data_IF_047596576664
#
_entry.id   IF_047596576664
#
_cell.length_a   1.000
_cell.length_b   1.000
_cell.length_c   1.000
_cell.angle_alpha   90.00
_cell.angle_beta   90.00
_cell.angle_gamma   90.00
#
_symmetry.space_group_name_H-M   'P 1'
#
loop_
_entity.id
_entity.type
_entity.pdbx_description
1 polymer ?
#
# COMPACT_ATOMS: atom_id res chain seq x y z
N UNK A 1 -67.12 -69.01 10.15
CA UNK A 1 -67.43 -68.02 11.13
C UNK A 1 -66.71 -67.10 10.06
N UNK A 2 -67.55 -66.23 9.55
CA UNK A 2 -67.95 -64.74 9.97
C UNK A 2 -66.83 -64.07 10.37
N UNK A 3 -66.17 -62.76 9.98
CA UNK A 3 -66.85 -61.47 9.77
C UNK A 3 -65.89 -60.64 8.34
N UNK A 4 -67.05 -59.41 8.15
CA UNK A 4 -66.42 -58.61 7.48
C UNK A 4 -65.61 -57.99 7.53
N UNK A 5 -64.83 -56.51 6.85
CA UNK A 5 -65.27 -55.26 6.68
C UNK A 5 -64.02 -54.47 6.12
N UNK A 6 -63.97 -54.27 4.93
CA UNK A 6 -63.49 -53.03 4.54
C UNK A 6 -62.01 -51.77 4.92
N UNK A 7 -61.11 -51.22 3.99
CA UNK A 7 -61.30 -50.90 2.91
C UNK A 7 -60.02 -50.48 2.19
N UNK A 8 -60.72 -50.95 1.07
CA UNK A 8 -60.81 -50.13 -0.48
C UNK A 8 -60.22 -48.49 -0.54
N UNK A 9 -59.16 -48.65 -1.36
CA UNK A 9 -58.63 -48.18 -2.65
C UNK A 9 -57.30 -48.13 -3.32
N UNK A 10 -57.65 -49.18 -4.37
CA UNK A 10 -57.27 -48.27 -5.62
C UNK A 10 -56.84 -47.41 -6.43
N UNK A 11 -56.16 -47.63 -6.89
CA UNK A 11 -55.74 -47.75 -8.57
C UNK A 11 -54.68 -47.13 -8.91
N UNK A 12 -54.05 -47.79 -10.47
CA UNK A 12 -53.40 -47.06 -11.70
C UNK A 12 -51.85 -46.85 -11.24
N UNK A 13 -51.22 -48.01 -11.74
CA UNK A 13 -51.24 -48.24 -13.42
C UNK A 13 -50.19 -47.05 -14.12
N UNK A 14 -48.93 -47.36 -14.52
CA UNK A 14 -48.78 -47.31 -15.93
C UNK A 14 -46.83 -47.46 -16.35
N UNK A 15 -46.58 -48.41 -16.88
CA UNK A 15 -45.48 -48.28 -17.62
C UNK A 15 -44.83 -46.93 -18.03
N UNK A 16 -43.33 -46.80 -17.54
CA UNK A 16 -42.71 -45.81 -18.44
C UNK A 16 -41.52 -46.24 -18.57
N UNK A 17 -40.95 -46.19 -19.98
CA UNK A 17 -40.06 -46.82 -20.66
C UNK A 17 -39.17 -45.50 -20.75
N UNK A 18 -37.31 -46.33 -19.41
CA UNK A 18 -36.58 -45.27 -19.72
C UNK A 18 -35.56 -45.64 -21.33
N UNK A 19 -35.80 -44.64 -21.64
CA UNK A 19 -34.23 -44.34 -22.88
C UNK A 19 -33.90 -43.11 -22.54
N UNK A 20 -32.58 -43.70 -21.64
CA UNK A 20 -31.65 -42.51 -21.43
C UNK A 20 -30.70 -42.36 -22.92
N UNK A 21 -31.18 -40.97 -23.16
CA UNK A 21 -30.56 -40.53 -24.27
C UNK A 21 -29.37 -40.10 -23.86
N UNK A 22 -28.23 -39.65 -24.01
CA UNK A 22 -27.11 -39.13 -23.96
C UNK A 22 -27.19 -37.94 -24.16
N UNK A 23 -27.45 -36.45 -23.50
CA UNK A 23 -27.05 -35.14 -23.59
C UNK A 23 -25.44 -34.68 -23.17
N UNK A 24 -24.23 -35.11 -23.61
CA UNK A 24 -23.48 -34.23 -23.16
C UNK A 24 -23.42 -32.39 -23.16
N UNK A 25 -24.28 -31.92 -22.41
CA UNK A 25 -23.60 -30.51 -21.87
C UNK A 25 -22.45 -30.36 -21.55
N UNK A 26 -21.17 -30.46 -22.50
CA UNK A 26 -20.26 -29.64 -22.47
C UNK A 26 -20.40 -28.31 -22.46
N UNK A 27 -20.90 -28.17 -20.77
CA UNK A 27 -21.25 -26.76 -20.62
C UNK A 27 -19.39 -26.31 -20.76
N UNK A 28 -18.68 -25.93 -21.82
CA UNK A 28 -17.66 -25.32 -21.96
C UNK A 28 -17.84 -24.08 -21.18
N UNK A 29 -16.72 -24.19 -19.90
CA UNK A 29 -16.56 -23.13 -19.02
C UNK A 29 -15.79 -22.39 -19.92
N UNK A 30 -16.31 -21.14 -21.13
CA UNK A 30 -14.78 -20.62 -21.66
C UNK A 30 -14.44 -19.48 -19.79
N UNK A 31 -13.39 -20.12 -19.42
CA UNK A 31 -12.44 -19.63 -18.80
C UNK A 31 -12.35 -18.45 -19.80
N UNK A 32 -12.53 -17.48 -19.60
CA UNK A 32 -11.34 -16.24 -20.42
C UNK A 32 -10.31 -16.03 -19.61
N UNK A 33 -9.36 -17.09 -19.87
CA UNK A 33 -8.09 -16.89 -18.88
C UNK A 33 -7.04 -15.66 -20.00
N UNK A 34 -7.69 -14.75 -19.40
CA UNK A 34 -6.79 -13.12 -19.50
C UNK A 34 -5.33 -13.50 -18.19
N UNK A 35 -4.80 -14.08 -18.97
CA UNK A 35 -3.01 -13.96 -18.75
C UNK A 35 -3.01 -12.68 -19.26
N UNK A 36 -3.04 -11.37 -18.36
CA UNK A 36 -2.61 -10.14 -18.31
C UNK A 36 -1.15 -10.26 -17.82
N UNK A 37 -0.31 -10.33 -18.67
CA UNK A 37 1.07 -10.28 -18.32
C UNK A 37 1.51 -9.37 -17.54
N UNK A 38 1.28 -9.28 -16.37
CA UNK A 38 1.59 -8.27 -15.01
C UNK A 38 2.59 -7.91 -15.29
N UNK A 39 3.52 -7.99 -15.65
CA UNK A 39 4.92 -7.45 -15.85
C UNK A 39 5.03 -6.05 -16.64
N UNK A 40 4.19 -6.06 -17.73
CA UNK A 40 3.73 -5.03 -19.00
C UNK A 40 2.49 -4.11 -18.58
N UNK A 41 1.92 -4.06 -17.36
CA UNK A 41 1.29 -2.97 -17.13
C UNK A 41 2.06 -1.53 -16.47
N UNK A 42 2.33 -0.39 -17.30
CA UNK A 42 3.55 -0.05 -16.68
C UNK A 42 3.00 1.24 -15.85
N UNK A 43 3.24 1.21 -14.39
CA UNK A 43 2.96 2.08 -13.63
C UNK A 43 4.29 3.66 -13.89
N UNK A 44 3.67 4.28 -14.54
CA UNK A 44 4.60 5.00 -14.80
C UNK A 44 3.63 7.09 -14.54
N UNK A 45 4.99 7.33 -13.62
CA UNK A 45 5.07 8.77 -13.36
C UNK A 45 5.24 10.03 -14.49
N UNK A 46 4.84 10.45 -15.07
CA UNK A 46 4.70 11.22 -16.61
C UNK A 46 5.02 12.69 -15.66
N UNK A 47 6.70 12.40 -15.27
CA UNK A 47 7.13 14.10 -15.18
C UNK A 47 6.46 15.13 -15.92
N UNK A 48 5.77 16.21 -15.02
CA UNK A 48 5.24 17.43 -15.99
C UNK A 48 6.97 17.75 -16.26
N UNK A 49 6.62 18.60 -17.38
CA UNK A 49 7.86 19.50 -18.03
C UNK A 49 8.71 20.36 -17.23
N UNK A 50 10.13 20.33 -16.74
CA UNK A 50 10.75 21.23 -15.81
C UNK A 50 10.01 22.63 -15.47
N UNK A 51 9.17 23.24 -14.99
CA UNK A 51 8.71 24.70 -14.79
C UNK A 51 10.08 25.67 -15.00
N UNK A 52 10.03 26.26 -16.22
CA UNK A 52 10.82 27.54 -15.95
C UNK A 52 11.45 28.36 -14.97
N UNK A 53 12.64 28.54 -14.86
CA UNK A 53 13.58 28.86 -13.29
C UNK A 53 12.48 29.95 -12.94
N UNK A 54 11.73 30.01 -11.96
CA UNK A 54 11.03 30.95 -11.32
C UNK A 54 12.06 32.43 -10.59
N UNK A 55 12.42 33.27 -10.90
CA UNK A 55 13.36 33.77 -9.89
C UNK A 55 12.48 34.96 -8.98
N UNK A 56 11.90 34.19 -8.33
CA UNK A 56 11.61 34.55 -7.41
C UNK A 56 11.95 33.72 -6.12
N UNK A 57 11.86 33.81 -4.32
CA UNK A 57 12.68 33.09 -3.28
C UNK A 57 12.36 31.84 -3.44
N UNK A 58 13.47 31.20 -3.60
CA UNK A 58 13.61 29.90 -2.74
C UNK A 58 12.61 29.29 -2.15
N UNK A 59 12.05 28.63 -2.83
CA UNK A 59 10.84 27.79 -1.81
C UNK A 59 12.33 26.71 -0.52
N UNK A 60 11.69 27.10 0.76
CA UNK A 60 12.63 26.39 1.50
C UNK A 60 12.54 24.92 1.22
N UNK A 61 13.64 24.49 1.18
CA UNK A 61 13.37 23.03 0.64
C UNK A 61 12.77 21.98 1.82
N UNK A 62 11.78 21.74 0.86
CA UNK A 62 11.02 20.73 1.55
C UNK A 62 12.05 19.56 2.50
N UNK A 63 11.76 19.43 3.74
CA UNK A 63 12.15 18.86 4.75
C UNK A 63 12.54 17.21 4.06
N UNK A 64 13.44 16.88 3.27
CA UNK A 64 13.48 15.28 2.76
C UNK A 64 14.78 14.91 3.97
N UNK A 65 14.86 15.80 5.41
CA UNK A 65 15.91 15.40 5.32
C UNK A 65 16.29 14.15 6.86
N UNK A 66 16.49 13.42 6.02
CA UNK A 66 17.15 11.79 6.97
C UNK A 66 18.05 13.01 8.25
N UNK A 67 17.93 12.84 9.59
CA UNK A 67 18.81 13.04 10.47
C UNK A 67 19.11 11.38 11.39
N UNK A 68 20.45 11.20 11.40
CA UNK A 68 20.50 10.59 11.85
C UNK A 68 20.34 8.66 11.75
N UNK A 69 21.60 7.59 12.06
CA UNK A 69 21.45 6.78 11.83
C UNK A 69 22.08 6.49 14.15
N UNK A 70 21.13 5.90 14.74
CA UNK A 70 21.02 5.94 16.03
C UNK A 70 22.01 4.39 15.99
N UNK A 71 21.90 3.89 15.59
CA UNK A 71 22.23 2.18 15.65
C UNK A 71 23.02 1.70 14.25
N UNK A 72 23.37 2.41 13.69
CA UNK A 72 24.45 2.18 11.88
C UNK A 72 25.06 1.11 12.15
N UNK A 73 24.43 0.42 10.60
CA UNK A 73 24.81 -1.09 10.60
C UNK A 73 25.18 -1.04 8.91
N UNK A 74 26.31 -0.86 8.35
CA UNK A 74 27.35 -0.74 6.97
C UNK A 74 26.01 -1.49 6.54
N UNK A 75 26.29 -3.08 6.98
CA UNK A 75 25.16 -4.12 6.12
C UNK A 75 23.83 -3.57 5.46
N UNK A 76 22.87 -2.64 5.94
CA UNK A 76 21.86 -2.33 5.70
C UNK A 76 21.58 -1.00 5.33
N UNK A 77 20.31 -0.47 3.94
CA UNK A 77 19.97 1.13 3.99
C UNK A 77 19.97 1.86 5.35
N UNK A 78 19.94 2.86 5.02
CA UNK A 78 19.44 3.95 6.13
C UNK A 78 18.00 3.59 6.39
N UNK A 79 17.40 4.26 7.46
CA UNK A 79 16.05 4.45 7.34
C UNK A 79 15.15 5.44 6.32
N UNK A 80 14.79 4.74 5.55
CA UNK A 80 14.17 5.84 4.47
C UNK A 80 12.89 6.21 3.91
N UNK A 81 12.23 7.07 3.74
CA UNK A 81 10.94 7.21 3.50
C UNK A 81 10.48 6.55 2.12
N UNK A 82 9.57 5.91 1.47
CA UNK A 82 9.00 5.60 0.26
C UNK A 82 8.07 6.61 -0.13
N UNK A 83 8.47 7.84 -0.35
CA UNK A 83 7.95 8.86 -0.56
C UNK A 83 8.64 9.02 -2.36
N UNK A 84 7.67 9.31 -2.89
CA UNK A 84 7.93 9.57 -4.78
C UNK A 84 8.78 10.30 -4.91
N UNK A 85 9.72 10.51 -6.09
CA UNK A 85 10.86 11.61 -6.17
C UNK A 85 9.86 12.81 -6.85
N UNK A 86 10.47 13.86 -7.12
CA UNK A 86 10.00 15.00 -7.55
C UNK A 86 8.60 15.77 -7.47
N UNK A 87 7.90 15.78 -5.67
CA UNK A 87 6.64 16.04 -5.35
C UNK A 87 5.80 15.46 -5.72
N UNK A 88 5.82 13.60 -5.22
CA UNK A 88 5.01 13.02 -5.63
C UNK A 88 4.44 12.66 -4.35
N UNK A 89 3.78 14.10 -3.63
CA UNK A 89 3.46 14.09 -2.28
C UNK A 89 1.96 13.57 -2.27
N UNK A 90 0.84 13.30 -3.35
CA UNK A 90 -0.53 13.17 -3.49
C UNK A 90 -1.14 12.29 -2.91
N UNK A 91 -2.60 12.17 -2.40
CA UNK A 91 -3.14 10.98 -2.05
C UNK A 91 -4.68 11.47 -2.24
N UNK A 92 -5.72 10.80 -2.68
CA UNK A 92 -7.02 10.94 -2.92
C UNK A 92 -7.71 10.22 -1.98
N UNK A 93 -6.94 9.18 -1.12
CA UNK A 93 -7.36 8.51 0.23
C UNK A 93 -7.81 9.53 1.32
N UNK A 94 -9.03 9.11 1.97
CA UNK A 94 -9.12 10.02 3.26
C UNK A 94 -8.39 9.62 4.34
N UNK A 95 -7.24 7.93 4.43
CA UNK A 95 -6.37 7.83 5.38
C UNK A 95 -5.32 7.32 4.85
N UNK A 96 -4.91 8.46 3.89
CA UNK A 96 -3.14 7.71 3.51
C UNK A 96 -2.68 6.67 4.04
N UNK A 97 -1.70 5.84 3.66
CA UNK A 97 -0.60 5.14 4.45
C UNK A 97 0.63 5.52 3.95
N UNK A 98 1.23 5.85 4.61
CA UNK A 98 2.84 5.95 5.00
C UNK A 98 3.90 4.73 4.72
N UNK A 99 4.76 4.71 3.78
CA UNK A 99 5.74 3.39 3.41
C UNK A 99 7.31 3.98 3.94
N UNK A 100 7.68 3.17 4.42
CA UNK A 100 8.95 3.20 5.64
C UNK A 100 9.79 2.10 5.22
N UNK A 101 11.09 1.60 4.94
CA UNK A 101 12.30 1.38 5.14
C UNK A 101 12.77 1.63 6.23
N UNK A 102 12.20 0.54 7.24
CA UNK A 102 12.99 0.33 8.43
C UNK A 102 14.28 -0.62 8.98
N UNK A 103 15.27 -0.51 9.10
CA UNK A 103 16.43 -0.89 9.50
C UNK A 103 16.28 -1.38 10.90
N UNK A 104 15.75 -1.02 11.37
CA UNK A 104 15.86 -1.21 13.02
C UNK A 104 14.69 -2.15 13.28
N UNK A 105 15.20 -3.28 14.20
CA UNK A 105 14.45 -4.29 15.01
C UNK A 105 13.72 -4.33 16.16
N UNK A 106 12.77 -4.49 17.01
CA UNK A 106 12.44 -4.14 18.83
C UNK A 106 14.01 -4.64 19.15
N UNK A 107 15.00 -5.41 18.82
CA UNK A 107 15.84 -5.87 20.26
C UNK A 107 16.98 -4.28 19.91
N UNK A 108 17.04 -3.37 18.90
CA UNK A 108 18.08 -2.48 18.87
C UNK A 108 17.09 -1.43 18.98
N UNK A 109 15.51 -1.00 19.37
CA UNK A 109 14.72 -0.33 19.76
C UNK A 109 13.15 -0.77 20.24
N UNK A 110 12.88 -0.30 21.33
CA UNK A 110 11.67 -0.95 21.56
C UNK A 110 10.41 -0.20 20.96
N UNK A 111 10.74 0.85 20.91
CA UNK A 111 9.28 2.06 20.18
C UNK A 111 9.86 2.85 18.66
N UNK A 112 9.27 3.58 18.22
CA UNK A 112 8.98 4.70 17.70
C UNK A 112 7.89 5.52 18.19
N UNK A 113 7.85 6.77 17.65
CA UNK A 113 6.68 7.97 17.44
C UNK A 113 6.56 8.05 16.41
N UNK A 114 5.11 7.58 15.44
CA UNK A 114 4.54 8.39 14.36
C UNK A 114 3.82 9.94 14.59
N UNK A 115 3.92 10.66 13.89
CA UNK A 115 3.14 11.87 14.16
C UNK A 115 3.11 12.44 13.05
N UNK A 116 1.54 12.88 12.91
CA UNK A 116 1.12 13.60 11.59
C UNK A 116 0.89 15.27 12.44
N UNK A 117 1.29 16.13 11.09
CA UNK A 117 1.34 17.34 11.76
C UNK A 117 0.27 18.44 10.40
N UNK A 118 0.76 19.68 10.64
CA UNK A 118 0.02 20.82 9.71
C UNK A 118 1.41 20.79 8.64
N UNK A 119 0.93 21.62 7.69
CA UNK A 119 2.17 21.98 6.38
C UNK A 119 3.36 22.31 7.17
N UNK A 120 3.46 23.24 8.28
CA UNK A 120 4.60 24.01 8.46
C UNK A 120 5.01 23.04 9.65
N UNK A 121 4.15 22.04 10.33
CA UNK A 121 5.33 21.25 11.34
C UNK A 121 4.73 21.79 12.63
N UNK A 122 3.73 22.50 12.62
CA UNK A 122 3.68 23.78 13.89
C UNK A 122 2.81 23.07 14.75
N UNK A 123 2.04 22.62 14.21
CA UNK A 123 0.98 21.83 15.44
C UNK A 123 0.45 19.97 14.88
N UNK A 124 0.53 19.31 15.87
CA UNK A 124 0.71 17.89 15.83
C UNK A 124 -1.06 17.88 15.98
N UNK A 125 -1.55 17.05 14.49
CA UNK A 125 -2.87 16.08 14.55
C UNK A 125 -3.13 15.17 14.95
N UNK A 126 -2.16 14.52 14.83
CA UNK A 126 -2.34 12.76 15.11
C UNK A 126 -0.41 12.74 15.79
N UNK A 127 -0.38 11.62 17.08
CA UNK A 127 0.90 11.14 17.44
C UNK A 127 0.18 9.53 17.91
N UNK A 128 1.04 9.03 17.64
CA UNK A 128 1.13 7.59 18.33
C UNK A 128 2.65 7.03 18.27
N UNK A 129 3.23 5.80 20.06
CA UNK A 129 3.76 5.30 19.54
C UNK A 129 3.77 3.78 18.77
N UNK A 130 4.86 3.62 18.22
CA UNK A 130 4.25 2.37 17.33
C UNK A 130 5.26 1.46 17.80
N UNK A 131 5.03 0.00 17.81
CA UNK A 131 6.04 -1.00 18.08
C UNK A 131 6.83 -1.30 16.58
N UNK A 132 8.46 -1.73 17.07
CA UNK A 132 9.02 -1.84 16.07
C UNK A 132 9.35 -3.72 15.78
N UNK A 133 9.21 -4.03 14.60
CA UNK A 133 9.17 -5.49 13.87
C UNK A 133 10.75 -6.40 14.92
N UNK A 134 10.37 -7.89 14.68
CA UNK A 134 11.55 -8.31 15.20
C UNK A 134 12.62 -8.30 13.56
N UNK A 135 12.48 -7.83 12.69
CA UNK A 135 13.32 -8.08 11.56
C UNK A 135 13.27 -6.87 10.92
N UNK A 136 14.33 -5.97 10.14
CA UNK A 136 14.09 -5.11 9.04
C UNK A 136 13.53 -5.40 7.99
N UNK A 137 13.10 -4.53 7.68
CA UNK A 137 11.67 -4.23 6.42
C UNK A 137 11.15 -3.32 6.25
N UNK A 138 10.33 -3.45 4.85
CA UNK A 138 9.43 -1.77 4.83
C UNK A 138 7.80 -2.13 5.38
N UNK A 139 7.77 -1.19 6.24
CA UNK A 139 6.81 -1.17 7.17
C UNK A 139 5.98 -0.43 6.14
N UNK A 140 3.99 0.27 7.02
CA UNK A 140 3.43 0.66 6.63
C UNK A 140 2.94 1.35 7.95
N UNK A 141 2.17 2.96 7.89
CA UNK A 141 1.68 3.50 9.05
C UNK A 141 0.34 4.00 8.49
N UNK A 142 -0.98 3.95 9.28
CA UNK A 142 -1.88 4.67 8.68
C UNK A 142 -2.77 5.10 9.73
N UNK A 143 -3.38 6.38 10.01
CA UNK A 143 -4.38 6.91 10.71
C UNK A 143 -5.87 5.83 11.19
N UNK A 144 -5.62 5.36 12.33
CA UNK A 144 -6.91 4.52 12.35
C UNK A 144 -8.35 5.69 12.01
N UNK A 145 -9.08 4.99 11.74
CA UNK A 145 -10.40 5.75 11.10
C UNK A 145 -11.40 6.68 12.31
N UNK A 146 -10.79 5.60 13.48
CA UNK A 146 -10.99 6.86 14.48
C UNK A 146 -11.30 8.47 14.72
N UNK A 147 -10.08 8.47 13.81
CA UNK A 147 -9.14 10.01 13.56
C UNK A 147 -10.14 10.71 12.41
N UNK A 148 -10.12 12.26 12.41
CA UNK A 148 -10.64 12.79 11.53
C UNK A 148 -10.05 12.34 9.92
N UNK A 149 -10.85 12.73 9.06
CA UNK A 149 -10.03 12.05 7.58
C UNK A 149 -9.12 13.41 7.24
N UNK A 150 -7.93 13.58 6.34
CA UNK A 150 -7.29 14.00 6.03
C UNK A 150 -8.21 15.90 5.39
N UNK A 151 -8.06 16.72 5.43
CA UNK A 151 -8.78 17.64 4.53
C UNK A 151 -8.76 17.90 3.09
N UNK A 152 -9.50 17.96 2.04
CA UNK A 152 -8.94 17.66 0.94
C UNK A 152 -8.40 18.91 0.09
N UNK A 153 -7.36 19.37 -0.51
CA UNK A 153 -6.83 20.61 -0.54
C UNK A 153 -5.28 20.67 0.27
N UNK A 154 -5.23 20.18 1.52
CA UNK A 154 -4.65 20.54 2.29
C UNK A 154 -3.18 19.80 2.38
N UNK A 155 -2.10 19.68 2.86
CA UNK A 155 -0.83 19.75 3.38
C UNK A 155 -0.81 19.58 4.36
N UNK A 156 0.38 18.27 4.44
CA UNK A 156 0.36 17.41 6.11
C UNK A 156 1.79 17.19 6.08
N UNK A 157 2.53 17.30 6.90
CA UNK A 157 3.74 16.78 7.57
C UNK A 157 3.66 15.39 8.17
N UNK A 158 4.66 14.20 7.75
CA UNK A 158 4.52 13.24 8.64
C UNK A 158 5.68 12.91 8.99
N UNK A 159 6.08 12.35 10.31
CA UNK A 159 7.81 11.72 10.89
C UNK A 159 7.42 10.83 11.35
N UNK A 160 8.56 9.96 11.30
CA UNK A 160 8.74 8.80 12.18
C UNK A 160 10.10 9.00 13.00
N UNK A 161 10.19 8.99 14.32
CA UNK A 161 11.07 8.89 15.20
C UNK A 161 11.40 7.54 15.43
N UNK A 162 12.55 7.15 15.87
CA UNK A 162 12.80 5.74 16.33
C UNK A 162 13.57 6.40 17.82
N UNK A 163 13.01 5.54 18.61
CA UNK A 163 13.47 5.23 20.25
C UNK A 163 14.59 4.99 20.45
N UNK A 164 15.71 5.18 20.14
CA UNK A 164 17.14 4.75 20.02
C UNK A 164 17.71 4.80 21.33
N UNK A 165 18.45 3.88 22.17
CA UNK A 165 18.78 3.52 23.08
C UNK A 165 19.83 4.40 23.23
N UNK A 166 19.88 5.72 24.83
CA UNK A 166 21.21 6.30 24.76
C UNK A 166 22.26 5.17 25.12
N UNK A 167 23.59 5.33 24.66
CA UNK A 167 24.60 4.08 24.80
C UNK A 167 25.27 5.13 25.91
N UNK A 168 25.66 4.74 27.23
CA UNK A 168 26.56 5.61 28.62
C UNK A 168 27.80 5.87 27.78
N UNK A 169 28.48 5.46 26.99
CA UNK A 169 30.00 5.18 26.32
C UNK A 169 30.36 6.01 25.33
N UNK A 170 29.11 6.95 24.85
CA UNK A 170 29.46 8.43 24.04
C UNK A 170 28.81 9.54 24.39
N UNK A 171 29.61 10.49 24.86
CA UNK A 171 29.20 11.55 24.98
C UNK A 171 28.61 12.84 24.12
N UNK A 172 28.21 12.06 22.90
CA UNK A 172 27.72 12.21 22.02
C UNK A 172 26.26 11.90 22.12
N UNK A 173 25.19 13.22 22.20
CA UNK A 173 23.69 12.75 22.35
C UNK A 173 23.89 11.74 20.74
N UNK A 174 23.06 10.48 20.81
CA UNK A 174 22.38 9.84 20.06
C UNK A 174 21.78 10.53 19.05
N UNK A 175 22.19 11.15 17.42
CA UNK A 175 21.23 12.22 16.78
C UNK A 175 19.98 11.04 16.50
N UNK A 176 18.46 11.43 17.27
CA UNK A 176 17.53 10.87 16.75
C UNK A 176 17.69 10.14 14.99
N UNK A 177 17.37 9.04 15.13
CA UNK A 177 17.32 8.18 13.43
C UNK A 177 15.54 8.89 13.57
N UNK A 178 15.23 9.60 12.71
CA UNK A 178 14.04 10.21 12.07
C UNK A 178 14.30 10.54 10.46
N UNK A 179 12.98 9.87 9.95
CA UNK A 179 12.65 10.06 8.66
C UNK A 179 11.44 11.16 8.48
N UNK A 180 11.18 12.46 7.56
CA UNK A 180 10.16 13.01 7.14
C UNK A 180 9.22 12.79 5.86
N UNK A 181 7.95 12.95 5.54
CA UNK A 181 7.29 13.03 4.50
C UNK A 181 6.48 14.25 3.92
N UNK A 182 5.55 14.41 2.83
CA UNK A 182 4.67 15.43 3.10
C UNK A 182 3.61 14.37 2.07
N UNK A 183 2.15 14.72 2.77
CA UNK A 183 0.78 14.56 1.91
C UNK A 183 0.43 15.49 1.87
N UNK A 184 -0.54 15.40 0.66
CA UNK A 184 -1.29 16.58 0.17
C UNK A 184 -2.79 15.32 -0.41
N UNK A 185 -3.90 15.63 0.43
CA UNK A 185 -4.75 15.56 -0.06
C UNK A 185 -5.64 15.92 -0.82
N UNK A 186 -5.93 15.69 -1.89
CA UNK A 186 -6.52 15.60 -3.30
C UNK A 186 -7.70 15.22 -4.07
N UNK A 187 -8.74 16.08 -3.96
CA UNK A 187 -9.73 15.38 -4.95
C UNK A 187 -10.27 14.33 -5.95
N UNK A 188 -10.50 13.63 -5.78
CA UNK A 188 -10.14 12.57 -7.06
C UNK A 188 -11.07 13.47 -7.75
N UNK A 189 -10.01 13.42 -9.48
CA UNK A 189 -10.58 13.90 -10.44
C UNK A 189 -11.48 13.31 -11.09
N UNK A 190 -12.79 14.13 -11.95
CA UNK A 190 -13.21 13.09 -12.69
C UNK A 190 -12.91 11.83 -13.54
N UNK A 191 -11.63 12.30 -14.09
CA UNK A 191 -11.48 11.34 -15.09
C UNK A 191 -10.56 10.04 -14.45
N UNK A 192 -10.09 10.46 -13.24
CA UNK A 192 -9.44 9.08 -12.36
C UNK A 192 -10.77 8.47 -12.05
N UNK A 193 -11.44 8.73 -11.57
CA UNK A 193 -13.07 8.80 -11.58
C UNK A 193 -13.68 7.68 -12.34
N UNK A 194 -13.47 8.04 -13.55
CA UNK A 194 -14.01 7.43 -14.84
C UNK A 194 -12.80 5.85 -14.85
N UNK A 195 -11.58 6.47 -14.74
CA UNK A 195 -10.58 5.43 -14.92
C UNK A 195 -10.61 4.07 -13.63
N UNK A 196 -11.03 4.94 -12.83
CA UNK A 196 -11.04 3.65 -11.55
C UNK A 196 -12.03 2.74 -11.35
N UNK A 197 -13.13 3.88 -11.84
CA UNK A 197 -14.56 2.53 -12.12
C UNK A 197 -14.61 1.89 -13.63
N UNK A 198 -13.64 1.70 -14.45
CA UNK A 198 -13.83 0.97 -15.53
C UNK A 198 -12.44 0.05 -15.30
N UNK A 199 -11.59 0.16 -14.24
CA UNK A 199 -10.70 -0.97 -14.06
C UNK A 199 -11.33 -2.06 -13.41
N UNK A 200 -10.82 -3.26 -14.09
CA UNK A 200 -11.48 -4.65 -13.82
C UNK A 200 -10.58 -5.23 -13.08
N UNK A 201 -9.26 -4.74 -13.21
CA UNK A 201 -8.42 -5.52 -12.20
C UNK A 201 -7.59 -4.55 -10.91
N UNK A 202 -7.09 -5.17 -9.81
CA UNK A 202 -6.53 -3.80 -9.09
C UNK A 202 -4.87 -3.70 -9.75
N UNK A 203 -4.40 -3.95 -10.62
CA UNK A 203 -3.49 -3.31 -11.72
C UNK A 203 -3.81 -2.12 -12.47
N UNK A 204 -4.80 -2.09 -13.27
CA UNK A 204 -5.41 -1.44 -13.72
C UNK A 204 -5.73 0.05 -13.20
N UNK A 205 -6.17 -0.11 -11.51
CA UNK A 205 -6.09 0.69 -10.78
C UNK A 205 -4.78 1.65 -10.55
N UNK A 206 -3.93 0.60 -9.97
CA UNK A 206 -2.66 1.12 -9.90
C UNK A 206 -2.19 1.58 -10.88
N UNK A 207 -2.21 1.62 -12.09
CA UNK A 207 -1.83 2.32 -13.69
C UNK A 207 -2.69 3.38 -13.21
N UNK A 208 -4.22 3.69 -12.98
CA UNK A 208 -4.46 4.96 -13.21
C UNK A 208 -4.46 5.93 -12.21
N UNK A 209 -3.64 5.42 -10.38
CA UNK A 209 -3.49 6.20 -9.71
C UNK A 209 -2.01 7.05 -10.18
N UNK A 210 -1.31 5.72 -11.13
CA UNK A 210 0.02 6.49 -11.36
C UNK A 210 0.23 7.35 -12.25
N UNK A 211 -0.81 7.70 -13.24
CA UNK A 211 -1.09 8.08 -13.99
C UNK A 211 -1.84 9.68 -13.78
N UNK A 212 -2.14 9.50 -12.76
CA UNK A 212 -2.80 10.81 -12.06
C UNK A 212 -1.82 11.38 -10.78
N UNK A 213 -0.10 11.01 -11.07
CA UNK A 213 0.69 11.11 -10.00
C UNK A 213 0.05 10.89 -8.33
N UNK A 214 -0.91 10.05 -8.03
CA UNK A 214 -1.25 9.85 -6.69
C UNK A 214 -0.82 8.47 -6.08
N UNK A 215 1.13 9.11 -5.92
CA UNK A 215 2.19 8.32 -5.49
C UNK A 215 1.44 7.11 -4.31
N UNK A 216 0.95 7.49 -2.95
CA UNK A 216 0.55 7.13 -2.13
C UNK A 216 -0.34 6.09 -1.61
N UNK A 217 -1.85 6.12 -2.93
CA UNK A 217 -2.61 5.07 -3.37
C UNK A 217 -2.02 4.09 -4.55
N UNK A 218 -1.15 4.53 -5.34
CA UNK A 218 -0.31 3.76 -6.30
C UNK A 218 0.17 2.57 -5.38
N UNK A 219 1.37 3.01 -4.53
CA UNK A 219 2.41 2.65 -3.32
C UNK A 219 2.00 1.45 -2.82
N UNK A 220 0.44 1.83 -2.22
CA UNK A 220 -0.03 1.07 -0.87
C UNK A 220 -1.15 0.02 -1.60
N UNK A 221 -1.35 0.41 -2.78
CA UNK A 221 -1.96 -1.00 -3.89
C UNK A 221 -1.34 -1.72 -4.13
N UNK A 222 -0.44 -1.68 -4.99
CA UNK A 222 0.71 -2.29 -5.18
C UNK A 222 1.55 -3.13 -3.83
N UNK A 223 1.74 -2.58 -2.93
CA UNK A 223 2.59 -3.39 -1.52
C UNK A 223 0.97 -4.20 -0.47
N UNK A 224 0.15 -3.82 -1.21
CA UNK A 224 -0.84 -4.81 -0.58
C UNK A 224 -1.26 -6.14 -1.22
N UNK A 225 -1.01 -6.00 -2.46
CA UNK A 225 -1.08 -7.01 -3.18
C UNK A 225 -0.15 -8.06 -2.87
N UNK A 226 1.32 -7.48 -2.52
CA UNK A 226 2.18 -8.20 -2.90
C UNK A 226 2.44 -9.17 -1.10
N UNK A 227 2.07 -8.33 -0.16
CA UNK A 227 1.70 -8.57 1.42
C UNK A 227 0.39 -9.85 0.80
N UNK A 228 -0.75 -9.87 0.25
CA UNK A 228 -1.32 -10.79 0.16
C UNK A 228 -1.03 -12.06 -1.07
N UNK A 229 -0.04 -12.31 -1.79
CA UNK A 229 0.16 -12.94 -2.68
C UNK A 229 1.94 -13.07 -2.88
N UNK A 230 2.82 -13.46 -1.97
CA UNK A 230 4.16 -12.96 -1.23
C UNK A 230 4.75 -13.77 -2.97
N UNK A 231 4.28 -14.81 -2.97
CA UNK A 231 5.14 -15.53 -4.33
C UNK A 231 5.28 -15.17 -5.80
N UNK A 232 4.50 -14.44 -5.87
CA UNK A 232 3.68 -13.08 -7.21
C UNK A 232 5.11 -12.71 -7.57
N UNK A 233 6.09 -13.36 -8.78
CA UNK A 233 7.37 -12.59 -9.29
C UNK A 233 6.83 -11.21 -10.09
N UNK A 234 5.68 -11.69 -10.82
CA UNK A 234 5.24 -10.43 -11.47
C UNK A 234 4.67 -8.95 -10.50
N UNK A 235 3.97 -9.44 -9.57
CA UNK A 235 4.13 -8.12 -8.35
C UNK A 235 5.51 -7.79 -7.81
N UNK A 236 6.41 -8.69 -7.69
CA UNK A 236 7.49 -8.77 -7.07
C UNK A 236 8.12 -7.37 -8.19
N UNK A 237 8.14 -7.92 -9.34
CA UNK A 237 9.01 -7.36 -10.37
C UNK A 237 8.55 -5.60 -10.69
N UNK A 238 7.17 -6.00 -10.70
CA UNK A 238 6.66 -4.21 -10.73
C UNK A 238 6.81 -3.52 -9.69
N UNK A 239 6.82 -3.90 -8.36
CA UNK A 239 7.27 -3.64 -6.99
C UNK A 239 8.63 -2.52 -7.30
N UNK A 240 9.79 -3.55 -7.59
CA UNK A 240 11.11 -3.43 -8.07
C UNK A 240 11.09 -2.46 -8.67
N UNK A 241 10.83 -2.88 -9.64
CA UNK A 241 10.98 -1.85 -11.04
C UNK A 241 9.62 0.11 -11.22
N UNK A 242 8.80 0.37 -9.48
CA UNK A 242 8.25 0.97 -9.25
C UNK A 242 9.51 1.97 -8.49
N UNK A 243 10.10 1.04 -7.80
CA UNK A 243 10.91 1.68 -6.81
C UNK A 243 11.87 2.11 -7.26
N UNK A 244 12.60 1.44 -8.31
CA UNK A 244 14.20 2.09 -9.06
C UNK A 244 13.45 3.44 -9.99
N UNK A 245 12.48 2.79 -10.42
CA UNK A 245 12.00 4.49 -11.04
C UNK A 245 12.13 5.51 -10.24
N UNK A 246 11.91 5.83 -8.83
CA UNK A 246 11.82 6.83 -8.20
C UNK A 246 13.52 6.75 -7.04
N UNK A 247 13.92 6.38 -7.95
CA UNK A 247 15.90 6.39 -7.35
C UNK A 247 15.94 5.61 -6.07
N UNK A 248 14.91 4.75 -5.73
CA UNK A 248 15.40 4.26 -4.62
C UNK A 248 16.16 3.14 -5.35
N UNK A 249 17.31 2.89 -4.16
CA UNK A 249 18.41 1.48 -4.23
C UNK A 249 17.67 0.10 -4.46
N UNK A 250 18.18 -0.34 -5.41
CA UNK A 250 17.82 -1.80 -5.62
C UNK A 250 17.51 -2.67 -3.93
N UNK A 251 18.61 -2.40 -2.93
CA UNK A 251 18.39 -3.61 -1.95
C UNK A 251 17.17 -2.97 -1.32
N UNK A 252 16.63 -1.96 -1.14
CA UNK A 252 15.36 -1.40 -0.65
C UNK A 252 14.67 -2.19 -1.35
N UNK A 253 14.65 -1.74 -2.56
CA UNK A 253 13.25 -2.29 -3.12
C UNK A 253 12.87 -3.98 -3.10
N UNK A 254 14.11 -4.90 -3.10
CA UNK A 254 14.33 -6.37 -2.51
C UNK A 254 13.37 -6.77 -1.07
N UNK A 255 13.82 -5.88 -0.86
CA UNK A 255 13.57 -5.84 1.00
C UNK A 255 12.19 -6.61 0.91
N UNK A 256 11.74 -7.44 2.05
CA UNK A 256 10.06 -7.92 2.69
C UNK A 256 9.41 -7.06 2.81
N UNK A 257 8.07 -6.76 2.21
CA UNK A 257 6.92 -5.97 3.23
C UNK A 257 6.18 -6.33 4.05
N UNK A 258 6.47 -6.05 5.79
CA UNK A 258 6.03 -6.51 6.96
C UNK A 258 4.83 -6.18 7.27
N UNK A 259 4.28 -5.21 6.52
CA UNK A 259 3.17 -4.51 6.71
C UNK A 259 3.10 -3.72 7.90
N UNK A 260 1.69 -3.06 8.45
CA UNK A 260 1.98 -2.26 9.55
C UNK A 260 2.00 -2.32 10.66
N UNK A 261 2.65 -0.94 11.01
CA UNK A 261 3.01 -1.27 12.25
C UNK A 261 1.69 -0.62 13.38
N UNK A 262 1.46 -1.29 14.58
CA UNK A 262 0.83 -0.85 15.64
C UNK A 262 1.66 -0.94 16.84
#
# INVERSE_FOLDING_TARGET
MLTKLFRLKYLFASNLVFVGWISCFLVSRVEADQSINLGQVPIYFIQPNPKPPDNGTPSAPHGTGTRGDCLYKPELPLLTPLVGGYNLDLSVSDYPTFWIYLPYTSEDAPSGEFSLQDEDGENDIYRESVKLPDQPGIVSITLPKTENPLEVGQTYRWNLEINCPSTELSNELPTPASVTGLVRRVAQSKDLERELNGANTPLERIAAYGKHHIWYDTLTELAELRLQDPQNMNLETAWIKLLTDQSFVETISKTNILGNLQ
#
